data_IF_713396164705
#
_entry.id   IF_713396164705
#
_cell.length_a   1.000
_cell.length_b   1.000
_cell.length_c   1.000
_cell.angle_alpha   90.00
_cell.angle_beta   90.00
_cell.angle_gamma   90.00
#
_symmetry.space_group_name_H-M   'P 1'
#
loop_
_entity.id
_entity.type
_entity.pdbx_description
1 polymer ?
#
# COMPACT_ATOMS: atom_id res chain seq x y z
N UNK A 1 10.88 -2.48 1.00
CA UNK A 1 10.59 -1.71 -0.17
C UNK A 1 11.92 -0.71 -0.20
N UNK A 2 12.58 -0.15 0.39
CA UNK A 2 14.07 0.86 0.10
C UNK A 2 14.72 0.11 -0.68
N UNK A 3 15.27 -1.87 -0.39
CA UNK A 3 16.04 -2.40 -0.84
C UNK A 3 15.72 -2.72 -2.65
N UNK A 4 14.13 -2.99 -2.91
CA UNK A 4 13.62 -2.95 -4.11
C UNK A 4 13.61 -2.08 -5.08
N UNK A 5 13.36 -0.85 -4.52
CA UNK A 5 13.58 1.04 -4.81
C UNK A 5 15.11 1.07 -5.05
N UNK A 6 15.98 0.49 -4.30
CA UNK A 6 17.34 0.76 -4.31
C UNK A 6 18.19 0.01 -5.80
N UNK A 7 17.33 -1.05 -6.29
CA UNK A 7 17.99 -1.83 -7.19
C UNK A 7 17.28 -1.52 -8.46
N UNK A 8 15.87 -1.16 -8.45
CA UNK A 8 15.54 -0.45 -9.92
C UNK A 8 16.49 1.21 -10.21
N UNK A 9 16.60 1.42 -9.21
CA UNK A 9 17.52 3.30 -9.07
C UNK A 9 19.21 2.38 -10.13
N UNK A 10 19.42 1.54 -9.56
CA UNK A 10 20.41 1.22 -10.31
C UNK A 10 20.37 0.39 -11.17
N UNK A 11 18.97 0.75 -12.19
CA UNK A 11 19.15 0.12 -13.19
C UNK A 11 19.10 -1.63 -13.42
N UNK A 12 18.70 -2.77 -12.43
CA UNK A 12 18.70 -3.84 -12.19
C UNK A 12 17.29 -4.68 -12.90
N UNK A 13 16.40 -3.56 -13.13
CA UNK A 13 15.07 -4.11 -13.43
C UNK A 13 14.06 -2.69 -13.32
N UNK A 14 12.85 -3.76 -13.28
CA UNK A 14 11.56 -2.78 -12.96
C UNK A 14 10.87 -3.58 -11.51
N UNK A 15 10.21 -2.57 -10.71
CA UNK A 15 9.53 -2.89 -9.66
C UNK A 15 8.12 -2.60 -9.92
N UNK A 16 7.32 -3.53 -9.34
CA UNK A 16 5.45 -2.86 -8.31
C UNK A 16 5.90 -2.62 -6.78
N UNK A 17 5.47 -1.47 -6.72
CA UNK A 17 5.31 -1.17 -4.92
C UNK A 17 3.97 -0.40 -5.05
N UNK A 18 3.42 0.26 -3.77
CA UNK A 18 2.08 0.55 -3.17
C UNK A 18 2.63 2.09 -3.64
N UNK A 19 1.77 2.96 -3.58
CA UNK A 19 1.74 4.81 -4.23
C UNK A 19 2.61 5.30 -3.00
N UNK A 20 1.57 4.87 -1.37
CA UNK A 20 2.37 5.46 -0.69
C UNK A 20 3.84 4.64 -0.05
N UNK A 21 4.66 3.64 -0.36
CA UNK A 21 5.69 3.37 -0.30
C UNK A 21 6.39 3.77 -1.25
N UNK A 22 6.07 4.03 -2.45
CA UNK A 22 6.87 4.91 -3.61
C UNK A 22 7.42 6.45 -2.75
N UNK A 23 6.34 7.14 -2.42
CA UNK A 23 6.42 8.77 -2.13
C UNK A 23 7.06 8.66 -0.75
N UNK A 24 7.03 8.30 0.10
CA UNK A 24 7.95 7.55 1.24
C UNK A 24 9.67 6.98 0.91
N UNK A 25 10.07 6.63 -0.01
CA UNK A 25 11.39 6.40 -0.53
C UNK A 25 12.09 7.86 -0.97
N UNK A 26 13.32 7.42 -0.42
CA UNK A 26 14.62 8.24 -0.67
C UNK A 26 14.79 8.33 -2.23
N UNK A 27 14.29 7.11 -2.87
CA UNK A 27 14.85 6.67 -3.98
C UNK A 27 13.94 7.05 -5.38
N UNK A 28 12.75 7.88 -4.79
CA UNK A 28 11.44 8.54 -5.43
C UNK A 28 11.88 9.07 -6.96
N UNK A 29 12.56 10.15 -6.71
CA UNK A 29 13.12 11.17 -7.44
C UNK A 29 14.69 10.12 -8.93
N UNK A 30 14.68 8.83 -8.14
CA UNK A 30 15.65 8.39 -8.87
C UNK A 30 15.26 7.24 -9.97
N UNK A 31 13.60 7.14 -9.96
CA UNK A 31 12.87 6.23 -10.62
C UNK A 31 11.83 6.77 -11.36
N UNK A 32 11.52 6.25 -12.70
CA UNK A 32 10.13 6.74 -13.11
C UNK A 32 9.45 5.59 -13.25
N UNK A 33 7.75 6.47 -12.90
CA UNK A 33 7.06 5.86 -13.13
C UNK A 33 5.95 5.57 -14.10
N UNK A 34 6.09 4.15 -14.94
CA UNK A 34 5.82 3.12 -16.04
C UNK A 34 4.30 3.49 -16.14
N UNK A 35 3.76 4.35 -17.34
CA UNK A 35 2.11 4.44 -17.33
C UNK A 35 1.89 2.77 -17.96
N UNK A 36 0.71 2.11 -17.35
CA UNK A 36 0.51 1.13 -17.74
C UNK A 36 -1.18 1.07 -17.76
N UNK A 37 -1.59 1.51 -18.71
CA UNK A 37 -3.04 1.54 -19.07
C UNK A 37 -3.78 0.30 -18.32
N UNK A 38 -3.78 -1.00 -18.24
CA UNK A 38 -4.48 -2.39 -18.70
C UNK A 38 -4.16 -2.52 -16.84
N UNK A 39 -2.96 -2.29 -16.28
CA UNK A 39 -2.23 -2.58 -14.92
C UNK A 39 -3.49 -1.51 -13.85
N UNK A 40 -4.45 -2.62 -13.28
CA UNK A 40 -5.18 -1.98 -12.31
C UNK A 40 -4.80 -2.55 -11.04
N UNK A 41 -3.59 -2.69 -10.18
CA UNK A 41 -3.20 -3.41 -8.80
C UNK A 41 -4.65 -3.20 -8.39
N UNK A 42 -5.37 -4.12 -7.53
CA UNK A 42 -5.88 -3.93 -6.42
C UNK A 42 -5.22 -4.31 -5.01
N UNK A 43 -5.33 -3.88 -4.19
CA UNK A 43 -4.82 -3.87 -2.92
C UNK A 43 -6.07 -4.47 -2.02
N UNK A 44 -6.21 -5.65 -1.41
CA UNK A 44 -7.48 -6.44 -0.76
C UNK A 44 -6.74 -6.53 0.83
N UNK A 45 -7.59 -5.52 1.49
CA UNK A 45 -7.41 -6.09 3.16
C UNK A 45 -8.12 -6.64 3.67
N UNK A 46 -7.91 -7.93 4.37
CA UNK A 46 -8.76 -8.66 5.57
C UNK A 46 -8.18 -8.22 6.94
N UNK A 47 -9.23 -7.92 7.41
CA UNK A 47 -8.99 -8.21 9.28
C UNK A 47 -10.07 -9.45 9.54
N UNK A 48 -8.59 -10.57 10.27
CA UNK A 48 -9.15 -11.48 10.54
C UNK A 48 -9.33 -11.82 11.67
N UNK A 49 -10.47 -12.21 12.84
CA UNK A 49 -10.59 -12.91 13.70
C UNK A 49 -11.34 -13.93 13.98
N UNK A 50 -11.17 -14.79 15.60
CA UNK A 50 -12.00 -15.76 15.54
C UNK A 50 -13.37 -15.31 16.51
N UNK A 51 -14.01 -15.82 16.29
CA UNK A 51 -15.51 -15.28 16.40
C UNK A 51 -15.55 -16.76 18.05
N UNK A 52 -16.11 -16.52 19.12
CA UNK A 52 -16.36 -15.07 19.59
C UNK A 52 -15.46 -14.08 20.41
N UNK A 53 -15.36 -12.84 19.76
CA UNK A 53 -14.54 -12.16 20.23
C UNK A 53 -14.32 -11.53 21.57
N UNK A 54 -15.37 -12.07 22.25
CA UNK A 54 -15.79 -11.57 23.74
C UNK A 54 -15.10 -9.84 23.95
N UNK A 55 -13.93 -9.70 25.07
CA UNK A 55 -13.96 -8.34 24.94
C UNK A 55 -13.33 -7.81 24.13
N UNK A 56 -12.68 -8.30 23.13
CA UNK A 56 -11.97 -7.84 22.16
C UNK A 56 -13.01 -7.34 21.02
N UNK A 57 -14.69 -7.99 20.96
CA UNK A 57 -15.26 -7.36 19.98
C UNK A 57 -15.55 -6.00 19.78
N UNK A 58 -15.32 -5.42 21.08
CA UNK A 58 -15.57 -3.49 20.55
C UNK A 58 -14.01 -2.87 19.83
N UNK A 59 -12.96 -3.11 20.16
CA UNK A 59 -11.52 -2.64 20.14
C UNK A 59 -11.76 -3.20 18.22
N UNK A 60 -11.92 -4.50 18.08
CA UNK A 60 -12.16 -4.95 16.97
C UNK A 60 -13.12 -4.29 15.59
N UNK A 61 -14.23 -4.06 16.57
CA UNK A 61 -15.32 -3.29 15.28
C UNK A 61 -14.55 -1.85 15.05
N UNK A 62 -14.12 -0.70 15.88
CA UNK A 62 -13.03 0.32 15.77
C UNK A 62 -12.26 0.45 15.29
N UNK A 63 -11.40 -0.71 15.50
CA UNK A 63 -10.09 -0.96 14.54
C UNK A 63 -10.60 -0.86 12.87
N UNK A 64 -11.56 -1.59 12.33
CA UNK A 64 -12.14 -2.17 11.23
C UNK A 64 -12.82 -0.78 10.90
N UNK A 65 -13.30 -0.01 11.44
CA UNK A 65 -14.11 1.18 11.22
C UNK A 65 -12.59 2.10 10.24
N UNK A 66 -12.15 2.64 11.49
CA UNK A 66 -11.16 3.16 10.98
C UNK A 66 -10.03 3.04 10.03
N UNK A 67 -10.24 1.71 9.77
CA UNK A 67 -9.40 0.99 8.60
C UNK A 67 -10.01 1.32 7.65
N UNK A 68 -11.21 0.82 7.63
CA UNK A 68 -11.86 1.32 6.13
C UNK A 68 -12.23 3.10 5.56
N UNK A 69 -12.23 3.59 6.70
CA UNK A 69 -11.95 5.06 6.73
C UNK A 69 -10.31 5.50 6.00
N UNK A 70 -9.39 5.40 6.44
CA UNK A 70 -7.96 4.94 6.23
C UNK A 70 -8.07 4.91 4.68
N UNK A 71 -8.73 3.72 4.22
CA UNK A 71 -8.53 2.68 2.82
C UNK A 71 -9.44 3.87 1.81
N UNK A 72 -10.37 4.68 2.12
CA UNK A 72 -11.21 5.17 1.21
C UNK A 72 -10.46 6.48 0.72
N UNK A 73 -9.22 6.86 1.79
CA UNK A 73 -8.56 8.23 0.63
C UNK A 73 -7.54 7.79 -0.61
N UNK A 74 -8.10 7.52 -1.33
CA UNK A 74 -7.47 7.45 -2.37
C UNK A 74 -5.69 7.30 -2.02
N UNK A 75 -4.89 6.41 -2.17
CA UNK A 75 -3.40 7.08 -1.66
C UNK A 75 -3.17 7.30 -2.87
N UNK A 76 -2.50 8.62 -2.85
CA UNK A 76 -1.98 9.82 -4.21
C UNK A 76 -1.38 8.77 -5.37
N UNK A 77 -2.49 8.68 -6.27
CA UNK A 77 -1.76 8.33 -6.86
C UNK A 77 -1.39 9.42 -7.77
N UNK A 78 -0.01 9.82 -7.98
CA UNK A 78 0.99 10.57 -8.20
C UNK A 78 1.17 10.47 -9.86
N UNK A 79 0.11 11.61 -10.19
CA UNK A 79 0.06 12.11 -11.65
C UNK A 79 1.34 12.24 -12.65
#
# INVERSE_FOLDING_TARGET
VDLRMSLVARGHGIGIVTPGAFADSRWRDAVEVIDCPDFKPQVRAWLLHRPPAGRLARPIALFRDALIDGLKVPMPLVS
#
